data_IF_934313662961
#
_entry.id   IF_934313662961
#
_cell.length_a   1.000
_cell.length_b   1.000
_cell.length_c   1.000
_cell.angle_alpha   90.00
_cell.angle_beta   90.00
_cell.angle_gamma   90.00
#
_symmetry.space_group_name_H-M   'P 1'
#
loop_
_entity.id
_entity.type
_entity.pdbx_description
1 polymer ?
#
# COMPACT_ATOMS: atom_id res chain seq x y z
N UNK A 1 -3.58 14.18 -0.50
CA UNK A 1 -4.21 12.78 -0.23
C UNK A 1 -3.50 11.99 0.76
N UNK A 2 -4.26 11.53 1.83
CA UNK A 2 -3.94 10.11 2.60
C UNK A 2 -3.62 9.13 1.93
N UNK A 3 -2.69 8.05 2.37
CA UNK A 3 -2.54 7.13 1.14
C UNK A 3 -2.95 5.81 2.43
N UNK A 4 -1.86 5.79 3.16
CA UNK A 4 -2.03 4.95 4.51
C UNK A 4 -1.95 5.61 5.67
N UNK A 5 -2.51 4.93 6.65
CA UNK A 5 -2.75 5.62 8.29
C UNK A 5 -2.51 4.10 9.00
N UNK A 6 -2.10 4.54 10.16
CA UNK A 6 -1.57 3.40 11.35
C UNK A 6 -2.82 4.30 12.43
N UNK A 7 -3.72 3.77 12.97
CA UNK A 7 -4.33 4.12 14.14
C UNK A 7 -4.57 2.81 14.69
N UNK A 8 -4.34 2.93 16.49
CA UNK A 8 -4.90 1.94 17.22
C UNK A 8 -6.55 1.90 17.49
N UNK A 9 -7.20 2.70 16.67
CA UNK A 9 -8.73 2.03 16.45
C UNK A 9 -9.16 1.40 15.64
N UNK A 10 -7.88 1.16 14.13
CA UNK A 10 -8.49 0.60 12.79
C UNK A 10 -7.37 -0.80 13.29
N UNK A 11 -8.30 -1.88 12.77
CA UNK A 11 -7.29 -2.75 12.95
C UNK A 11 -6.10 -3.34 13.65
N UNK A 12 -6.37 -2.62 15.08
CA UNK A 12 -4.90 -2.33 16.02
C UNK A 12 -3.68 -1.80 15.63
N UNK A 13 -4.07 -0.42 15.33
CA UNK A 13 -3.01 -0.20 14.35
C UNK A 13 -1.96 -0.49 13.32
N UNK A 14 -2.27 -1.30 12.43
CA UNK A 14 -1.70 -2.13 11.20
C UNK A 14 -2.00 -1.10 10.40
N UNK A 15 -0.79 -0.60 9.43
CA UNK A 15 -1.11 0.18 8.14
C UNK A 15 -2.12 0.20 7.18
N UNK A 16 -3.30 0.77 7.57
CA UNK A 16 -4.44 0.49 6.32
C UNK A 16 -4.16 1.50 5.27
N UNK A 17 -5.13 1.34 3.94
CA UNK A 17 -5.31 2.13 3.11
C UNK A 17 -6.18 3.39 3.88
N UNK A 18 -6.01 4.43 3.70
CA UNK A 18 -6.79 5.85 4.27
C UNK A 18 -7.95 5.33 3.93
N UNK A 19 -9.37 5.35 4.78
CA UNK A 19 -10.78 5.52 4.47
C UNK A 19 -11.10 4.11 4.55
N UNK A 20 -9.79 3.23 4.58
CA UNK A 20 -10.18 1.32 4.65
C UNK A 20 -10.07 0.92 6.05
N UNK A 21 -10.44 -0.31 5.87
CA UNK A 21 -9.94 -1.18 7.02
C UNK A 21 -8.53 -2.39 6.04
N UNK A 22 -8.44 -1.91 4.53
CA UNK A 22 -7.57 -2.83 3.97
C UNK A 22 -6.49 -2.57 4.33
N UNK A 23 -5.43 -3.56 5.04
CA UNK A 23 -3.72 -3.42 5.25
C UNK A 23 -3.55 -2.93 3.56
N UNK A 24 -2.37 -2.35 4.13
CA UNK A 24 -1.41 -1.80 3.16
C UNK A 24 -0.39 -3.09 2.50
N UNK A 25 0.24 -3.82 3.69
CA UNK A 25 0.65 -5.32 2.89
C UNK A 25 0.25 -5.75 2.34
N UNK A 26 -0.94 -6.02 2.41
CA UNK A 26 -2.42 -6.81 1.31
C UNK A 26 -1.77 -6.30 -0.36
N UNK A 27 -1.37 -5.60 -0.73
CA UNK A 27 -0.61 -5.08 -2.35
C UNK A 27 0.34 -5.82 -2.13
N UNK A 28 1.27 -5.53 -1.60
CA UNK A 28 2.43 -6.67 -1.67
C UNK A 28 2.45 -8.01 -1.69
N UNK A 29 1.45 -8.29 -0.30
CA UNK A 29 1.54 -10.00 -1.08
C UNK A 29 0.80 -10.12 -2.20
N UNK A 30 -0.11 -9.61 -2.94
CA UNK A 30 -1.35 -9.84 -3.87
C UNK A 30 -0.03 -10.68 -5.52
N UNK A 31 0.60 -9.56 -5.52
CA UNK A 31 1.91 -10.08 -6.42
C UNK A 31 2.42 -11.11 -6.16
N UNK A 32 2.60 -11.91 -5.52
CA UNK A 32 3.69 -12.97 -4.96
C UNK A 32 2.70 -14.05 -5.34
N UNK A 33 1.45 -13.86 -5.15
CA UNK A 33 0.22 -14.94 -5.59
C UNK A 33 -0.25 -14.89 -7.07
N UNK A 34 0.14 -14.19 -7.52
CA UNK A 34 0.33 -13.74 -9.34
C UNK A 34 -1.17 -12.89 -9.14
N UNK A 35 -1.39 -12.22 -8.19
CA UNK A 35 -2.69 -11.07 -8.67
C UNK A 35 -2.16 -9.89 -9.51
N UNK A 36 -2.86 -9.12 -10.64
CA UNK A 36 -2.60 -7.94 -10.80
C UNK A 36 -3.37 -7.29 -10.16
N UNK A 37 -2.79 -5.75 -10.67
CA UNK A 37 -3.37 -4.66 -9.66
C UNK A 37 -5.12 -4.52 -9.69
N UNK A 38 -5.69 -4.65 -10.85
CA UNK A 38 -6.62 -4.97 -11.14
C UNK A 38 -7.35 -5.91 -10.27
N UNK A 39 -7.17 -7.10 -10.36
CA UNK A 39 -7.49 -8.36 -9.50
C UNK A 39 -7.65 -7.67 -7.87
N UNK A 40 -6.57 -6.91 -7.73
CA UNK A 40 -6.28 -6.84 -6.08
C UNK A 40 -7.35 -5.31 -5.78
N UNK A 41 -7.69 -4.40 -7.03
CA UNK A 41 -8.97 -3.10 -7.08
C UNK A 41 -10.29 -3.71 -6.96
N UNK A 42 -10.03 -5.27 -7.73
CA UNK A 42 -11.43 -5.63 -8.09
C UNK A 42 -11.87 -6.59 -6.45
N UNK A 43 -10.97 -7.10 -5.83
CA UNK A 43 -11.24 -7.72 -4.70
C UNK A 43 -11.31 -6.42 -2.95
N UNK A 44 -10.66 -5.12 -3.03
CA UNK A 44 -11.11 -4.25 -2.35
C UNK A 44 -11.53 -3.16 -2.92
N UNK A 45 -12.90 -2.94 -3.80
CA UNK A 45 -13.36 -1.47 -4.23
C UNK A 45 -13.59 -0.65 -3.67
N UNK A 46 -13.19 -0.38 -2.30
CA UNK A 46 -13.15 0.63 -1.68
C UNK A 46 -11.40 1.31 -1.14
N UNK A 47 -10.51 0.68 -1.68
CA UNK A 47 -9.14 1.18 -2.61
C UNK A 47 -9.04 1.91 -3.73
N UNK A 48 -8.65 3.12 -3.28
CA UNK A 48 -8.55 3.97 -4.58
C UNK A 48 -7.41 3.30 -5.49
N UNK A 49 -7.22 3.18 -7.00
CA UNK A 49 -6.42 3.25 -8.03
C UNK A 49 -5.12 4.06 -7.55
N UNK A 50 -5.23 5.38 -7.20
CA UNK A 50 -4.32 6.90 -6.93
C UNK A 50 -3.57 6.38 -5.94
N UNK A 51 -4.02 5.65 -4.76
CA UNK A 51 -3.44 5.18 -3.62
C UNK A 51 -2.31 4.20 -3.68
N UNK A 52 -3.12 3.02 -4.24
CA UNK A 52 -2.07 1.90 -4.72
C UNK A 52 -0.73 2.91 -5.62
N UNK A 53 -1.41 3.03 -7.11
CA UNK A 53 0.01 4.24 -7.48
C UNK A 53 1.05 4.72 -6.78
N UNK A 54 0.56 5.61 -6.07
CA UNK A 54 1.48 6.28 -4.90
C UNK A 54 1.82 6.00 -4.02
N UNK A 55 1.26 4.67 -3.44
CA UNK A 55 2.23 3.80 -2.53
C UNK A 55 3.48 2.82 -2.77
N UNK A 56 3.26 2.94 -4.65
CA UNK A 56 4.04 1.94 -5.12
C UNK A 56 5.55 2.93 -5.58
N UNK A 57 5.05 4.20 -5.71
CA UNK A 57 5.54 5.64 -6.06
C UNK A 57 6.58 5.51 -4.64
N UNK A 58 6.11 5.67 -4.16
CA UNK A 58 6.91 5.72 -2.01
C UNK A 58 8.31 5.13 -2.19
N UNK A 59 7.27 3.21 -2.32
CA UNK A 59 7.84 2.62 -2.34
C UNK A 59 9.37 2.71 -2.83
N UNK A 60 9.13 2.74 -4.52
CA UNK A 60 10.10 2.68 -5.31
C UNK A 60 11.53 4.15 -5.33
N UNK A 61 10.75 4.94 -4.31
CA UNK A 61 11.34 6.04 -4.20
C UNK A 61 12.10 5.86 -2.86
N UNK A 62 11.79 5.26 -2.00
CA UNK A 62 12.27 5.27 -0.76
C UNK A 62 13.61 3.90 -1.09
N UNK A 63 13.29 2.70 -1.69
CA UNK A 63 14.25 1.92 -2.65
C UNK A 63 15.62 2.44 -3.27
N UNK A 64 15.04 3.94 -4.16
CA UNK A 64 16.11 4.57 -5.30
C UNK A 64 17.01 5.43 -4.10
N UNK A 65 16.44 6.10 -2.96
CA UNK A 65 16.71 7.14 -1.83
C UNK A 65 17.50 5.99 -1.12
N UNK A 66 17.45 4.76 -0.75
CA UNK A 66 18.50 4.32 0.35
C UNK A 66 19.46 4.09 -0.27
N UNK A 67 19.61 3.25 -1.64
CA UNK A 67 20.54 3.31 -2.19
C UNK A 67 21.51 4.54 -2.56
N UNK A 68 21.46 5.44 -2.06
CA UNK A 68 22.57 6.97 -1.87
C UNK A 68 22.69 7.25 -0.19
N UNK A 69 22.53 6.18 0.58
CA UNK A 69 22.64 6.27 2.08
C UNK A 69 23.50 5.22 2.75
N UNK A 70 24.27 4.58 1.60
CA UNK A 70 25.51 3.08 1.76
C UNK A 70 26.42 3.96 0.99
N UNK A 71 26.92 4.82 2.16
CA UNK A 71 28.20 6.01 1.98
C UNK A 71 28.97 5.88 2.44
#
# INVERSE_FOLDING_TARGET
MEIVVSNPKILGGTPCFAGTRVPASALFDHPQRGYTINQFLSQFPTVQREQVEALLQRAKDRLAGDAQQVA
#
